data_IF_633490685337
#
_entry.id   IF_633490685337
#
_cell.length_a   1.000
_cell.length_b   1.000
_cell.length_c   1.000
_cell.angle_alpha   90.00
_cell.angle_beta   90.00
_cell.angle_gamma   90.00
#
_symmetry.space_group_name_H-M   'P 1'
#
loop_
_entity.id
_entity.type
_entity.pdbx_description
1 polymer ?
#
# COMPACT_ATOMS: atom_id res chain seq x y z
N UNK A 1 43.91 -22.21 -0.74
CA UNK A 1 42.51 -21.54 -1.83
C UNK A 1 41.60 -21.42 -0.77
N UNK A 2 41.59 -20.41 0.47
CA UNK A 2 40.22 -20.19 1.21
C UNK A 2 40.40 -18.69 1.06
N UNK A 3 38.93 -18.38 -0.21
CA UNK A 3 38.72 -17.87 -0.24
C UNK A 3 36.69 -18.04 0.24
N UNK A 4 37.31 -18.01 1.46
CA UNK A 4 35.62 -18.53 2.11
C UNK A 4 35.33 -17.46 2.97
N UNK A 5 34.25 -16.23 2.33
CA UNK A 5 33.12 -16.22 3.02
C UNK A 5 33.47 -14.86 4.36
N UNK A 6 34.07 -13.85 3.78
CA UNK A 6 33.71 -12.57 4.15
C UNK A 6 32.22 -12.36 4.64
N UNK A 7 31.48 -12.81 5.04
CA UNK A 7 29.97 -12.70 5.54
C UNK A 7 29.70 -11.31 6.07
N UNK A 8 29.54 -10.01 5.04
CA UNK A 8 28.96 -8.53 5.42
C UNK A 8 28.21 -8.34 6.65
N UNK A 9 28.86 -8.35 7.06
CA UNK A 9 29.00 -7.96 9.00
C UNK A 9 28.15 -6.28 8.29
N UNK A 10 26.88 -6.48 8.50
CA UNK A 10 26.37 -5.36 8.48
C UNK A 10 26.55 -4.36 10.07
N UNK A 11 27.90 -3.34 9.53
CA UNK A 11 28.19 -2.67 10.73
C UNK A 11 27.33 -1.65 11.68
N UNK A 12 27.12 -1.71 12.86
CA UNK A 12 26.14 -0.68 13.49
C UNK A 12 25.25 0.19 12.97
N UNK A 13 26.78 1.34 12.43
CA UNK A 13 26.69 2.13 11.81
C UNK A 13 25.63 2.65 10.83
N UNK A 14 25.33 1.46 10.14
CA UNK A 14 24.14 1.48 8.75
C UNK A 14 23.19 0.98 9.31
N UNK A 15 22.86 0.31 10.26
CA UNK A 15 21.68 -0.12 10.90
C UNK A 15 20.50 1.37 10.93
N UNK A 16 21.16 2.02 12.23
CA UNK A 16 20.00 3.25 12.20
C UNK A 16 19.89 3.92 10.38
N UNK A 17 20.95 4.38 9.62
CA UNK A 17 20.35 4.82 8.38
C UNK A 17 19.27 3.89 7.38
N UNK A 18 19.84 2.36 7.64
CA UNK A 18 18.93 1.32 6.98
C UNK A 18 17.27 1.34 7.39
N UNK A 19 16.86 1.83 8.69
CA UNK A 19 15.66 1.64 9.77
C UNK A 19 15.08 3.11 9.23
N UNK A 20 15.70 4.56 9.23
CA UNK A 20 15.53 5.59 8.63
C UNK A 20 14.96 5.14 7.41
N UNK A 21 15.51 5.01 6.26
CA UNK A 21 15.26 4.55 5.14
C UNK A 21 14.00 3.59 5.02
N UNK A 22 13.96 2.76 5.58
CA UNK A 22 12.93 1.69 5.51
C UNK A 22 11.35 2.38 6.33
N UNK A 23 11.68 3.28 6.95
CA UNK A 23 10.60 4.28 7.73
C UNK A 23 10.09 5.23 6.55
N UNK A 24 10.81 5.83 5.75
CA UNK A 24 10.34 6.83 4.89
C UNK A 24 10.00 6.26 3.74
N UNK A 25 10.11 5.11 3.36
CA UNK A 25 9.89 4.32 2.26
C UNK A 25 8.24 4.08 3.02
N UNK A 26 7.86 3.95 3.60
CA UNK A 26 6.44 3.65 4.58
C UNK A 26 5.65 4.20 4.51
N UNK A 27 6.36 5.58 5.13
CA UNK A 27 6.07 6.80 4.89
C UNK A 27 5.05 7.23 3.88
N UNK A 28 6.09 7.64 2.70
CA UNK A 28 5.53 7.92 1.70
C UNK A 28 4.55 7.16 1.13
N UNK A 29 4.63 5.54 1.35
CA UNK A 29 3.59 4.92 0.62
C UNK A 29 2.39 4.85 1.11
N UNK A 30 2.28 5.62 2.81
CA UNK A 30 1.07 5.68 3.49
C UNK A 30 0.98 6.81 3.74
N UNK A 31 1.70 7.94 3.44
CA UNK A 31 1.22 9.74 3.28
C UNK A 31 0.14 9.98 2.64
N UNK A 32 -0.69 9.34 1.93
CA UNK A 32 -1.90 10.01 1.46
C UNK A 32 -3.17 8.85 1.92
N UNK A 33 -3.03 8.08 2.72
CA UNK A 33 -3.83 7.03 3.40
C UNK A 33 -4.22 8.08 4.51
N UNK A 34 -5.54 8.42 4.04
CA UNK A 34 -6.83 9.62 5.00
C UNK A 34 -7.76 8.71 5.16
N UNK A 35 -8.52 9.09 6.14
CA UNK A 35 -10.05 8.62 6.50
C UNK A 35 -10.73 8.50 5.57
N UNK A 36 -10.61 9.08 4.24
CA UNK A 36 -11.35 9.45 3.24
C UNK A 36 -10.94 8.46 2.36
N UNK A 37 -9.42 8.05 1.92
CA UNK A 37 -9.30 6.61 1.35
C UNK A 37 -9.88 5.23 1.41
N UNK A 38 -10.43 5.38 3.15
CA UNK A 38 -10.98 4.23 3.12
C UNK A 38 -12.28 4.18 2.47
N UNK A 39 -12.91 4.80 2.15
CA UNK A 39 -14.08 5.23 1.39
C UNK A 39 -13.62 4.38 -0.52
N UNK A 40 -12.76 5.07 -0.70
CA UNK A 40 -12.11 4.37 -1.84
C UNK A 40 -11.77 2.98 -1.85
N UNK A 41 -11.05 2.45 -0.84
CA UNK A 41 -10.42 0.91 -0.84
C UNK A 41 -11.69 0.04 -0.59
N UNK A 42 -12.41 0.07 0.40
CA UNK A 42 -13.67 -1.20 0.55
C UNK A 42 -14.70 -0.72 -0.36
N UNK A 43 -14.68 0.25 -0.95
CA UNK A 43 -15.61 0.36 -2.64
C UNK A 43 -14.86 -0.76 -3.74
N UNK A 44 -13.44 -0.62 -3.61
CA UNK A 44 -12.44 -1.69 -4.17
C UNK A 44 -12.68 -2.93 -3.44
N UNK A 45 -12.76 -3.72 -2.33
CA UNK A 45 -12.92 -4.71 -2.14
C UNK A 45 -13.64 -5.20 -1.87
N UNK A 46 -15.31 -4.67 -2.61
CA UNK A 46 -16.37 -4.83 -3.01
C UNK A 46 -16.62 -5.39 -4.49
N UNK A 47 -15.53 -4.73 -4.70
CA UNK A 47 -15.36 -4.95 -6.44
C UNK A 47 -14.90 -6.30 -6.76
N UNK A 48 -13.24 -6.57 -6.25
CA UNK A 48 -12.75 -7.66 -6.04
C UNK A 48 -13.35 -8.70 -5.67
N UNK A 49 -14.43 -8.55 -4.93
CA UNK A 49 -15.06 -9.77 -4.14
C UNK A 49 -16.39 -10.10 -5.01
N UNK A 50 -16.38 -9.54 -6.09
CA UNK A 50 -17.73 -9.58 -7.15
C UNK A 50 -18.81 -9.02 -6.97
N UNK A 51 -19.11 -7.97 -6.30
CA UNK A 51 -19.90 -7.03 -5.66
C UNK A 51 -20.38 -6.32 -6.13
N UNK A 52 -19.37 -5.53 -7.17
CA UNK A 52 -19.21 -4.49 -7.90
C UNK A 52 -18.82 -2.96 -7.12
N UNK A 53 -19.10 -2.30 -8.07
CA UNK A 53 -18.46 -0.81 -7.20
C UNK A 53 -19.34 -0.12 -7.01
N UNK A 54 -19.53 -0.74 -5.19
CA UNK A 54 -20.54 -0.29 -4.56
C UNK A 54 -19.82 -0.46 -2.67
N UNK A 55 -20.44 0.85 -1.95
CA UNK A 55 -20.24 0.69 -0.72
C UNK A 55 -20.82 -0.37 0.45
N UNK A 56 -21.96 0.08 -0.01
CA UNK A 56 -23.22 -1.15 0.45
C UNK A 56 -23.33 -2.21 -0.24
N UNK A 57 -23.42 -3.50 -0.13
CA UNK A 57 -23.87 -4.67 -0.84
C UNK A 57 -25.65 -4.67 -1.11
N UNK A 58 -26.31 -4.56 -2.10
CA UNK A 58 -27.30 -4.79 -2.91
C UNK A 58 -27.42 -2.49 -2.70
N UNK A 59 -27.02 -1.65 -2.94
CA UNK A 59 -27.29 -0.31 -2.80
C UNK A 59 -26.16 -0.16 -4.05
N UNK A 60 -26.65 0.13 -5.53
CA UNK A 60 -26.04 0.66 -6.32
C UNK A 60 -25.40 2.51 -6.07
N UNK A 61 -24.60 2.48 -5.47
CA UNK A 61 -24.13 3.89 -5.00
C UNK A 61 -22.89 4.04 -5.08
N UNK A 62 -22.41 5.21 -6.25
CA UNK A 62 -21.12 5.53 -6.37
C UNK A 62 -20.47 6.64 -5.06
N UNK A 63 -19.51 6.10 -4.57
CA UNK A 63 -19.39 6.82 -3.18
C UNK A 63 -17.84 7.79 -3.15
N UNK A 64 -16.94 7.14 -4.05
CA UNK A 64 -15.63 7.63 -4.62
C UNK A 64 -15.80 8.81 -5.67
N UNK A 65 -15.20 9.79 -5.82
CA UNK A 65 -15.05 10.85 -6.54
C UNK A 65 -13.79 11.18 -7.27
N UNK A 66 -13.11 9.93 -7.17
CA UNK A 66 -11.85 10.03 -7.92
C UNK A 66 -11.78 8.67 -8.97
N UNK A 67 -12.68 8.66 -10.42
CA UNK A 67 -12.86 7.23 -10.47
C UNK A 67 -11.77 6.41 -11.17
N UNK A 68 -10.74 7.46 -12.02
CA UNK A 68 -9.43 6.84 -12.84
C UNK A 68 -8.74 6.49 -11.88
N UNK A 69 -8.79 6.94 -10.56
CA UNK A 69 -7.57 6.43 -9.11
C UNK A 69 -8.38 5.09 -8.67
N UNK A 70 -9.92 4.91 -8.53
CA UNK A 70 -10.58 3.82 -8.03
C UNK A 70 -10.19 2.83 -9.15
N UNK A 71 -10.26 2.98 -10.47
CA UNK A 71 -9.76 1.98 -11.43
C UNK A 71 -8.19 1.21 -11.06
N UNK A 72 -7.54 2.45 -11.35
CA UNK A 72 -6.01 2.04 -11.02
C UNK A 72 -5.50 1.17 -9.66
N UNK A 73 -6.64 1.22 -8.58
CA UNK A 73 -6.40 0.54 -7.32
C UNK A 73 -7.31 -1.13 -7.61
N UNK A 74 -7.99 -1.09 -8.50
CA UNK A 74 -9.09 -1.82 -8.80
C UNK A 74 -8.36 -3.15 -9.57
N UNK A 75 -6.80 -2.65 -10.22
CA UNK A 75 -6.21 -3.71 -11.33
C UNK A 75 -5.22 -4.52 -10.77
N UNK A 76 -4.70 -4.41 -9.29
CA UNK A 76 -3.76 -5.86 -8.63
C UNK A 76 -2.30 -4.80 -8.78
#
# INVERSE_FOLDING_TARGET
MDTQQQKAKLSPKYIFPLILFALSISFINTAWVAEDAFITFRAVDNLLAGHGPVWNIGERVQVYTHPLWYLLLSIG
#
